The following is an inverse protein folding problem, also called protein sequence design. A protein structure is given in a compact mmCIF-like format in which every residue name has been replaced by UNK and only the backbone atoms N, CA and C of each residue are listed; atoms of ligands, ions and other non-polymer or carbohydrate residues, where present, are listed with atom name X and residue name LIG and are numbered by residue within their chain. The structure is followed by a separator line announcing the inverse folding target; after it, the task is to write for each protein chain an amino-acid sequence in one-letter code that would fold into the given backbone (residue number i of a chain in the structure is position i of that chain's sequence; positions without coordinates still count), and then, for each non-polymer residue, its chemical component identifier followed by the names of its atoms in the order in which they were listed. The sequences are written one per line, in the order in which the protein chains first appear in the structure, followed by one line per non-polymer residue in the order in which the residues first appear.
data_IF_266882265911
#
_entry.id   IF_266882265911
#
_cell.length_a   1.000
_cell.length_b   1.000
_cell.length_c   1.000
_cell.angle_alpha   90.00
_cell.angle_beta   90.00
_cell.angle_gamma   90.00
#
_symmetry.space_group_name_H-M   'P 1'
#
loop_
_entity.id
_entity.type
_entity.pdbx_description
1 polymer ?
#
# COMPACT_ATOMS: atom_id res chain seq x y z
N UNK A 1 -43.36 -6.57 -16.19
CA UNK A 1 -41.89 -5.79 -15.37
C UNK A 1 -40.97 -6.62 -15.17
N UNK A 2 -39.68 -6.84 -15.87
CA UNK A 2 -39.08 -7.61 -15.39
C UNK A 2 -38.29 -6.47 -14.23
N UNK A 3 -38.05 -7.40 -12.89
CA UNK A 3 -37.32 -6.62 -12.05
C UNK A 3 -35.68 -6.71 -12.42
N UNK A 4 -35.25 -5.68 -12.46
CA UNK A 4 -34.15 -6.20 -13.37
C UNK A 4 -33.33 -6.05 -11.75
N UNK A 5 -32.67 -7.24 -11.57
CA UNK A 5 -32.23 -7.69 -10.56
C UNK A 5 -30.99 -6.57 -10.20
N UNK A 6 -30.41 -6.27 -9.34
CA UNK A 6 -29.32 -5.14 -9.24
C UNK A 6 -28.88 -6.11 -7.76
N UNK A 7 -27.18 -6.19 -8.02
CA UNK A 7 -26.62 -6.64 -6.63
C UNK A 7 -26.19 -5.22 -6.16
N UNK A 8 -25.98 -5.12 -5.33
CA UNK A 8 -25.72 -4.13 -4.31
C UNK A 8 -24.12 -4.19 -3.88
N UNK A 9 -23.28 -3.62 -4.12
CA UNK A 9 -21.88 -3.53 -3.42
C UNK A 9 -21.65 -2.86 -2.47
N UNK A 10 -21.08 -3.06 -1.43
CA UNK A 10 -20.64 -1.71 -1.29
C UNK A 10 -18.93 -2.07 -1.30
N UNK A 11 -18.56 -0.59 -1.63
CA UNK A 11 -16.57 -0.86 -1.84
C UNK A 11 -16.38 0.63 -0.85
N UNK A 12 -14.95 0.64 -0.33
CA UNK A 12 -14.68 1.58 0.11
C UNK A 12 -14.28 2.83 -0.53
N UNK A 13 -14.26 3.80 -0.19
CA UNK A 13 -13.87 4.85 -0.98
C UNK A 13 -13.52 5.88 0.43
N UNK A 14 -11.99 5.96 1.23
CA UNK A 14 -11.53 6.97 1.67
C UNK A 14 -12.06 6.58 2.95
N UNK A 15 -12.73 7.14 4.21
CA UNK A 15 -13.29 7.09 4.86
C UNK A 15 -14.76 6.05 4.80
N UNK A 16 -15.22 6.44 3.81
CA UNK A 16 -16.99 6.46 3.59
C UNK A 16 -16.69 5.25 2.59
N UNK A 17 -18.17 4.68 2.28
CA UNK A 17 -18.66 3.35 1.35
C UNK A 17 -19.37 4.24 0.30
N UNK A 18 -18.65 3.84 -0.87
CA UNK A 18 -19.76 4.13 -2.09
C UNK A 18 -20.70 2.38 -2.66
N UNK A 19 -21.68 2.87 -3.34
CA UNK A 19 -22.48 1.54 -3.69
C UNK A 19 -22.23 1.74 -5.13
N UNK A 20 -22.17 0.41 -5.71
CA UNK A 20 -21.89 -0.32 -6.99
C UNK A 20 -23.50 -1.24 -6.93
N UNK A 21 -24.58 -0.68 -7.82
CA UNK A 21 -25.14 -1.22 -8.43
C UNK A 21 -25.42 -2.12 -9.62
N UNK A 22 -24.26 -3.09 -9.71
CA UNK A 22 -24.74 -3.60 -10.96
C UNK A 22 -25.83 -5.02 -11.11
N UNK A 23 -26.01 -5.20 -12.44
CA UNK A 23 -27.00 -5.77 -12.43
C UNK A 23 -26.39 -7.30 -12.47
N UNK A 24 -27.25 -8.28 -11.71
CA UNK A 24 -26.61 -9.87 -10.98
C UNK A 24 -26.18 -10.38 -12.12
N UNK A 25 -26.73 -10.55 -13.71
CA UNK A 25 -26.04 -10.94 -14.74
C UNK A 25 -24.71 -10.48 -14.87
N UNK A 26 -24.26 -9.33 -14.22
CA UNK A 26 -22.62 -8.65 -14.61
C UNK A 26 -21.93 -8.78 -13.70
N UNK A 27 -22.35 -8.64 -12.69
CA UNK A 27 -21.79 -9.35 -11.36
C UNK A 27 -21.14 -11.04 -11.31
N UNK A 28 -19.65 -11.13 -11.73
CA UNK A 28 -18.96 -12.32 -11.61
C UNK A 28 -18.66 -12.39 -9.75
N UNK A 29 -17.59 -12.12 -9.50
CA UNK A 29 -17.92 -12.12 -8.01
C UNK A 29 -17.21 -11.20 -7.60
N UNK A 30 -17.48 -10.60 -6.32
CA UNK A 30 -16.52 -9.98 -5.03
C UNK A 30 -16.04 -10.71 -4.30
N UNK A 31 -14.92 -10.16 -4.27
CA UNK A 31 -13.27 -10.86 -3.90
C UNK A 31 -13.17 -10.06 -2.11
N UNK A 32 -13.34 -10.27 -1.44
CA UNK A 32 -12.58 -9.85 0.12
C UNK A 32 -11.52 -10.36 0.43
N UNK A 33 -11.18 -10.19 1.64
CA UNK A 33 -9.84 -10.82 2.04
C UNK A 33 -10.09 -10.65 3.61
N UNK A 34 -11.20 -11.32 4.20
CA UNK A 34 -11.27 -11.60 5.42
C UNK A 34 -10.30 -13.04 5.77
N UNK A 35 -10.16 -13.09 7.19
CA UNK A 35 -9.12 -14.15 7.73
C UNK A 35 -9.29 -13.61 9.44
N UNK A 36 -7.92 -14.61 9.86
CA UNK A 36 -8.05 -14.36 11.50
C UNK A 36 -7.62 -13.57 11.99
N UNK A 37 -7.49 -13.03 12.42
CA UNK A 37 -6.83 -11.78 13.33
C UNK A 37 -6.34 -12.08 14.93
N UNK A 38 -5.63 -11.49 15.04
CA UNK A 38 -4.82 -11.62 16.25
C UNK A 38 -5.27 -10.97 17.63
N UNK A 39 -5.55 -11.43 18.52
CA UNK A 39 -6.30 -11.02 19.86
C UNK A 39 -4.86 -10.05 20.65
N UNK A 40 -5.42 -9.17 22.19
CA UNK A 40 -4.57 -8.45 21.93
C UNK A 40 -3.48 -9.15 23.02
N UNK A 41 -3.56 -10.00 23.68
CA UNK A 41 -3.02 -11.51 24.23
C UNK A 41 -1.79 -11.79 23.02
N UNK A 42 -2.47 -12.15 21.98
CA UNK A 42 -1.48 -12.62 21.44
C UNK A 42 -0.12 -11.71 20.49
N UNK A 43 -0.92 -10.79 20.52
CA UNK A 43 -0.02 -9.75 20.16
C UNK A 43 1.00 -9.03 21.17
N UNK A 44 0.62 -9.08 22.46
CA UNK A 44 1.24 -8.89 23.67
C UNK A 44 2.81 -9.85 23.35
N UNK A 45 2.03 -11.07 23.54
CA UNK A 45 3.11 -12.26 23.39
C UNK A 45 3.91 -11.80 22.41
N UNK A 46 3.91 -11.87 21.21
CA UNK A 46 4.50 -11.64 20.08
C UNK A 46 5.14 -10.05 20.47
N UNK A 47 5.36 -9.32 21.14
CA UNK A 47 6.20 -8.47 21.35
C UNK A 47 7.16 -8.46 22.72
N UNK A 48 7.25 -9.43 23.48
CA UNK A 48 8.17 -10.13 24.43
C UNK A 48 9.52 -9.83 24.27
N UNK A 49 9.92 -9.88 22.74
CA UNK A 49 11.32 -9.91 22.16
C UNK A 49 11.70 -8.42 22.84
N UNK A 50 10.84 -7.32 22.51
CA UNK A 50 11.03 -6.11 23.07
C UNK A 50 11.62 -6.43 25.15
N UNK A 51 12.80 -5.53 24.54
CA UNK A 51 13.34 -5.45 25.90
C UNK A 51 12.86 -3.94 26.34
N UNK A 52 12.14 -4.04 27.41
CA UNK A 52 10.86 -2.67 27.78
C UNK A 52 11.57 -1.82 28.98
N UNK A 53 12.58 -2.62 29.70
CA UNK A 53 13.83 -1.99 30.64
C UNK A 53 14.55 -0.91 30.38
N UNK A 54 14.68 -0.91 28.69
CA UNK A 54 15.62 -0.02 28.23
C UNK A 54 14.92 0.99 27.38
N UNK A 55 15.74 2.35 27.22
CA UNK A 55 15.17 3.61 27.02
C UNK A 55 15.10 2.88 25.36
N UNK A 56 13.63 3.20 25.09
CA UNK A 56 13.46 3.24 23.25
C UNK A 56 13.15 4.41 22.73
N UNK A 57 12.77 4.76 21.28
CA UNK A 57 12.29 5.64 20.45
C UNK A 57 11.42 4.76 19.51
N UNK A 58 10.00 4.88 19.23
CA UNK A 58 9.26 4.23 18.37
C UNK A 58 9.53 5.02 17.15
N UNK A 59 9.86 4.38 16.35
CA UNK A 59 9.84 5.06 14.65
C UNK A 59 8.64 4.44 13.74
N UNK A 60 7.43 5.53 13.76
CA UNK A 60 6.38 5.07 13.02
C UNK A 60 6.69 5.31 11.51
N UNK A 61 7.16 4.37 10.80
CA UNK A 61 7.28 4.52 9.09
C UNK A 61 5.66 4.61 8.26
N UNK A 62 4.14 4.09 8.37
CA UNK A 62 3.03 4.06 7.86
C UNK A 62 1.95 4.29 9.08
N UNK A 63 0.61 4.69 8.72
CA UNK A 63 -0.59 5.10 9.42
C UNK A 63 -1.16 3.77 9.13
N UNK A 64 -1.51 2.88 10.13
CA UNK A 64 -2.81 2.30 9.77
C UNK A 64 -3.44 1.44 11.14
N UNK A 65 -4.53 1.09 11.07
CA UNK A 65 -5.12 1.01 12.42
C UNK A 65 -4.27 -0.10 12.92
N UNK A 66 -3.75 -1.11 12.32
CA UNK A 66 -3.07 -2.01 12.99
C UNK A 66 -1.71 -1.63 13.26
N UNK A 67 -1.18 -0.35 13.05
CA UNK A 67 0.08 0.24 13.69
C UNK A 67 -0.14 0.70 14.57
N UNK A 68 -1.63 1.27 14.89
CA UNK A 68 -2.18 2.32 16.02
C UNK A 68 -2.39 0.87 17.41
N UNK A 69 -3.25 -0.39 16.63
CA UNK A 69 -3.76 -1.40 17.39
C UNK A 69 -2.34 -1.77 18.31
N UNK A 70 -1.63 -1.93 17.68
CA UNK A 70 -0.08 -2.42 18.08
C UNK A 70 0.75 -1.73 18.98
N UNK A 71 0.91 -0.41 18.40
CA UNK A 71 1.48 0.38 19.15
C UNK A 71 0.05 0.46 21.12
N UNK A 72 -1.09 0.97 21.19
CA UNK A 72 -1.80 0.79 21.98
C UNK A 72 -1.58 -0.46 23.49
N UNK A 73 -1.77 -1.38 22.54
CA UNK A 73 -1.26 -3.05 23.14
C UNK A 73 0.50 -2.96 23.90
N UNK A 74 1.46 -1.97 23.33
CA UNK A 74 2.52 -2.38 23.79
C UNK A 74 2.67 -0.75 24.84
N UNK A 75 1.98 0.12 24.77
CA UNK A 75 1.56 0.81 25.99
C UNK A 75 0.94 0.62 26.93
N UNK A 76 -0.16 -0.21 27.00
CA UNK A 76 -0.94 -0.47 27.99
C UNK A 76 0.02 -1.99 28.42
N UNK A 77 0.89 -2.20 27.87
CA UNK A 77 2.29 -3.12 28.73
C UNK A 77 3.15 -2.47 29.60
N UNK A 78 3.45 -1.43 29.10
CA UNK A 78 4.40 -0.48 29.03
C UNK A 78 3.42 0.49 30.71
N UNK A 79 2.63 0.76 31.06
CA UNK A 79 1.67 0.95 32.14
C UNK A 79 1.21 -0.30 33.08
N UNK A 80 1.11 -1.30 32.48
CA UNK A 80 1.47 -2.48 33.56
C UNK A 80 2.44 -2.68 34.20
N UNK A 81 3.45 -2.55 33.87
CA UNK A 81 5.01 -2.81 33.98
C UNK A 81 5.34 -1.49 35.17
N UNK A 82 5.00 -0.18 34.94
CA UNK A 82 4.86 1.11 35.67
C UNK A 82 6.09 1.42 34.95
N UNK A 83 6.38 1.37 33.77
CA UNK A 83 7.53 1.54 32.62
C UNK A 83 7.16 2.93 32.06
N UNK A 84 7.60 3.89 31.42
CA UNK A 84 7.49 5.18 30.89
C UNK A 84 7.28 5.18 29.67
N UNK A 85 5.84 5.23 28.91
CA UNK A 85 6.40 4.74 27.45
C UNK A 85 6.85 5.35 26.68
N UNK A 86 7.53 4.76 25.47
CA UNK A 86 8.61 5.24 24.64
C UNK A 86 8.30 6.68 24.26
N UNK A 87 9.40 7.72 23.31
CA UNK A 87 8.94 8.39 22.34
C UNK A 87 8.65 7.78 21.35
N UNK A 88 7.62 8.84 20.16
CA UNK A 88 7.26 8.53 19.14
C UNK A 88 7.88 9.49 18.07
N UNK A 89 8.88 8.76 17.07
CA UNK A 89 9.55 9.61 15.87
C UNK A 89 8.38 9.32 14.75
N UNK A 90 8.00 9.88 13.53
CA UNK A 90 7.17 10.28 12.58
C UNK A 90 7.66 10.69 11.24
N UNK A 91 7.90 10.02 10.03
CA UNK A 91 7.90 11.19 9.15
C UNK A 91 7.16 12.57 9.12
N UNK A 92 7.64 13.77 8.67
CA UNK A 92 6.57 14.89 8.51
C UNK A 92 5.70 14.89 7.95
N UNK A 93 5.53 13.95 6.61
CA UNK A 93 4.11 13.19 6.24
C UNK A 93 3.28 12.68 6.75
N UNK A 94 3.74 12.33 7.60
CA UNK A 94 2.26 11.41 8.46
C UNK A 94 2.25 11.91 10.15
N UNK A 95 3.19 12.85 10.64
CA UNK A 95 2.85 12.80 12.04
C UNK A 95 1.67 13.80 12.33
N UNK A 96 1.28 14.53 11.98
CA UNK A 96 0.44 14.85 12.46
C UNK A 96 -0.81 14.00 12.56
N UNK A 97 -0.94 12.45 11.40
CA UNK A 97 -2.43 11.32 11.53
C UNK A 97 -1.45 10.73 12.87
N UNK A 98 -0.44 10.32 13.25
CA UNK A 98 0.29 10.02 14.36
C UNK A 98 0.07 10.54 15.81
N UNK A 99 -0.06 11.79 15.82
CA UNK A 99 -0.70 12.74 16.73
C UNK A 99 -1.98 12.55 16.70
N UNK A 100 -2.70 12.56 15.73
CA UNK A 100 -4.29 12.18 16.05
C UNK A 100 -4.47 10.80 16.43
N UNK A 101 -3.53 9.74 16.11
CA UNK A 101 -3.89 8.31 16.82
C UNK A 101 -3.43 8.27 18.56
N UNK A 102 -2.69 9.36 18.64
CA UNK A 102 -2.57 8.80 20.13
C UNK A 102 -1.99 10.45 20.83
N UNK A 103 -2.91 11.36 21.48
CA UNK A 103 -3.34 12.57 21.29
C UNK A 103 -2.81 12.66 23.09
N UNK A 104 -3.22 11.78 23.88
CA UNK A 104 -1.89 11.56 24.96
C UNK A 104 -0.81 11.75 25.12
N UNK A 105 -0.17 11.40 23.92
CA UNK A 105 1.45 11.08 24.25
C UNK A 105 2.02 12.84 23.39
N UNK A 106 2.39 12.84 24.84
CA UNK A 106 3.03 14.75 24.85
C UNK A 106 4.54 14.10 23.66
N UNK A 107 5.15 13.34 23.16
CA UNK A 107 6.60 13.09 23.37
C UNK A 107 6.53 12.50 21.17
N UNK A 108 6.09 13.33 20.37
CA UNK A 108 5.87 12.70 18.71
C UNK A 108 6.74 13.93 18.24
N UNK A 109 7.63 13.68 17.80
CA UNK A 109 8.63 14.32 16.72
C UNK A 109 8.97 13.92 15.67
N UNK A 110 9.94 14.27 14.34
CA UNK A 110 9.80 14.17 13.04
C UNK A 110 11.15 13.23 13.38
N UNK A 111 11.11 12.26 12.43
CA UNK A 111 12.04 11.24 12.57
C UNK A 111 13.06 11.71 11.11
N UNK A 112 13.75 12.13 11.56
CA UNK A 112 14.86 13.21 10.51
C UNK A 112 16.13 11.88 10.11
N UNK A 113 16.76 11.15 10.88
CA UNK A 113 17.60 10.51 10.64
C UNK A 113 18.12 9.15 11.30
N UNK A 114 18.90 7.96 10.69
CA UNK A 114 19.36 6.93 11.54
C UNK A 114 20.67 7.32 12.35
N UNK A 115 20.93 8.23 13.23
CA UNK A 115 21.94 8.55 13.82
C UNK A 115 22.33 7.21 14.77
N UNK A 116 23.78 7.41 15.18
CA UNK A 116 24.29 6.97 16.30
C UNK A 116 23.56 7.37 18.01
N UNK A 117 22.95 7.22 18.15
CA UNK A 117 22.06 7.30 18.96
C UNK A 117 21.70 6.67 20.51
N UNK A 118 22.52 7.40 21.43
CA UNK A 118 22.31 6.07 22.73
C UNK A 118 20.70 5.30 23.21
N UNK A 119 20.17 5.98 22.26
CA UNK A 119 18.60 5.13 22.25
C UNK A 119 18.07 3.77 21.30
N UNK A 120 17.89 2.85 21.62
CA UNK A 120 17.61 1.82 20.85
C UNK A 120 16.29 2.58 19.51
N UNK A 121 16.52 2.39 18.23
CA UNK A 121 15.15 2.65 17.44
C UNK A 121 14.41 1.34 17.15
N UNK A 122 13.33 1.71 17.61
CA UNK A 122 12.59 0.33 17.04
C UNK A 122 11.50 0.62 16.13
N UNK A 123 11.35 0.74 14.93
CA UNK A 123 10.85 0.61 13.54
C UNK A 123 9.60 0.17 14.25
N UNK A 124 8.59 1.02 13.76
CA UNK A 124 6.76 -0.04 13.45
C UNK A 124 6.33 -0.03 11.84
N UNK A 125 6.14 -0.95 11.57
CA UNK A 125 5.32 -0.86 9.83
C UNK A 125 4.75 -1.84 9.85
N UNK A 126 3.24 -1.39 9.00
CA UNK A 126 2.09 -2.64 8.36
C UNK A 126 3.36 -2.53 6.95
N UNK A 127 3.36 -4.00 6.16
CA UNK A 127 3.75 -4.67 5.65
C UNK A 127 2.50 -4.22 4.47
N UNK A 128 3.02 -3.69 3.33
CA UNK A 128 2.07 -3.60 2.00
C UNK A 128 2.91 -4.17 1.23
N UNK A 129 2.37 -4.56 -0.07
CA UNK A 129 2.87 -4.87 -2.10
C UNK A 129 2.97 -3.96 -2.11
N UNK A 130 4.53 -3.61 -2.90
CA UNK A 130 5.14 -2.83 -3.76
C UNK A 130 5.84 -3.88 -5.17
N UNK A 131 5.42 -2.76 -6.14
CA UNK A 131 5.37 -3.38 -7.51
C UNK A 131 7.15 -3.38 -7.33
N UNK A 132 7.97 -2.82 -6.78
CA UNK A 132 9.43 -2.05 -7.27
C UNK A 132 10.00 -3.79 -6.44
N UNK A 133 10.06 -3.80 -5.18
CA UNK A 133 10.04 -4.73 -3.98
C UNK A 133 9.66 -5.91 -4.27
N UNK A 134 8.36 -6.07 -4.24
CA UNK A 134 7.39 -7.13 -4.14
C UNK A 134 6.65 -6.85 -2.82
N UNK A 135 7.26 -6.39 -1.88
CA UNK A 135 6.88 -6.47 -0.58
C UNK A 135 7.31 -4.74 0.43
N UNK A 136 6.68 -3.84 0.70
CA UNK A 136 6.93 -2.78 1.14
C UNK A 136 7.10 -3.04 2.99
N UNK A 137 8.35 -3.16 3.12
CA UNK A 137 8.41 -3.29 4.42
C UNK A 137 9.24 -2.31 5.03
N UNK A 138 9.69 -2.08 6.40
CA UNK A 138 10.94 -1.55 6.87
C UNK A 138 11.99 -1.18 6.44
N UNK A 139 12.79 -2.36 5.57
CA UNK A 139 13.58 -2.40 4.93
C UNK A 139 13.70 -1.61 3.90
N UNK A 140 12.72 -1.52 3.03
CA UNK A 140 12.36 -0.81 1.98
C UNK A 140 12.46 0.45 2.16
N UNK A 141 11.13 0.90 2.65
CA UNK A 141 10.91 2.21 3.68
C UNK A 141 12.30 3.29 3.80
N UNK A 142 13.58 2.55 4.69
CA UNK A 142 14.44 2.81 4.97
C UNK A 142 15.16 3.05 3.70
N UNK A 143 15.28 2.25 2.84
CA UNK A 143 16.14 2.31 1.86
C UNK A 143 15.35 3.45 0.51
N UNK A 144 14.07 3.47 0.77
CA UNK A 144 13.64 4.83 -0.35
C UNK A 144 14.12 5.51 0.38
N UNK A 145 14.47 6.32 2.16
CA UNK A 145 14.50 7.27 2.22
C UNK A 145 15.81 7.78 2.88
N UNK A 146 16.96 6.56 2.78
CA UNK A 146 18.21 6.84 3.11
C UNK A 146 19.12 6.38 1.89
N UNK A 147 18.43 5.44 0.95
CA UNK A 147 19.48 5.10 0.48
C UNK A 147 20.22 5.37 -0.65
N UNK A 148 19.57 6.67 -1.35
CA UNK A 148 20.55 7.52 -2.93
C UNK A 148 21.01 6.67 -3.72
N UNK A 149 22.09 6.43 -3.45
CA UNK A 149 22.68 5.38 -4.61
C UNK A 149 22.18 4.34 -5.24
N UNK A 150 22.17 3.43 -3.75
CA UNK A 150 21.75 2.09 -3.64
C UNK A 150 19.90 1.86 -4.24
N UNK A 151 19.28 3.39 -3.84
CA UNK A 151 17.67 3.18 -3.59
C UNK A 151 18.13 3.59 -6.06
N UNK A 152 18.66 4.48 -6.42
CA UNK A 152 18.93 4.52 -7.81
C UNK A 152 18.93 2.57 -8.31
N UNK A 153 19.98 1.98 -7.68
CA UNK A 153 20.33 0.95 -8.28
C UNK A 153 19.39 -0.46 -8.23
N UNK A 154 18.41 0.23 -7.19
CA UNK A 154 17.28 -0.99 -6.69
C UNK A 154 16.27 -0.52 -7.88
N UNK A 155 16.09 0.57 -8.18
CA UNK A 155 15.28 0.64 -9.50
C UNK A 155 15.72 0.33 -11.23
N UNK A 156 17.32 0.42 -11.23
CA UNK A 156 17.79 0.01 -12.22
C UNK A 156 17.62 -1.95 -12.65
N UNK A 157 17.81 -2.33 -11.86
CA UNK A 157 17.35 -3.98 -11.40
C UNK A 157 15.88 -4.03 -11.93
N UNK A 158 14.96 -3.45 -12.17
CA UNK A 158 13.80 -3.55 -11.76
C UNK A 158 12.90 -2.97 -13.02
N UNK A 159 13.34 -1.63 -13.55
CA UNK A 159 13.03 -0.39 -14.78
C UNK A 159 12.57 -1.39 -15.79
N UNK A 160 12.91 -2.24 -16.23
CA UNK A 160 13.04 -3.31 -17.77
C UNK A 160 11.79 -4.50 -17.22
N UNK A 161 10.87 -5.19 -15.63
CA UNK A 161 10.46 -5.71 -15.69
C UNK A 161 9.23 -4.52 -15.03
N UNK A 162 8.20 -5.68 -15.47
CA UNK A 162 6.82 -5.28 -14.91
C UNK A 162 6.34 -5.57 -13.48
N UNK A 163 5.63 -4.81 -12.80
CA UNK A 163 5.16 -4.84 -11.25
C UNK A 163 5.16 -6.39 -11.02
N UNK A 164 6.18 -6.47 -9.90
CA UNK A 164 5.88 -8.30 -9.41
C UNK A 164 5.42 -8.30 -7.66
N UNK A 165 4.47 -7.54 -7.42
CA UNK A 165 3.79 -7.48 -5.78
C UNK A 165 3.81 -9.09 -5.44
N UNK A 166 4.26 -8.78 -4.30
CA UNK A 166 4.48 -10.35 -3.54
C UNK A 166 5.26 -10.91 -4.18
N UNK A 167 5.86 -11.41 -4.65
CA UNK A 167 7.67 -11.83 -5.44
C UNK A 167 9.02 -11.66 -4.38
N UNK A 168 9.92 -12.39 -4.24
CA UNK A 168 10.97 -12.02 -3.79
C UNK A 168 11.77 -12.07 -5.24
N UNK A 169 12.24 -10.89 -4.88
CA UNK A 169 13.27 -9.68 -6.25
C UNK A 169 14.31 -9.50 -5.87
N UNK A 170 15.65 -9.24 -6.66
CA UNK A 170 16.44 -8.85 -6.06
C UNK A 170 16.68 -7.47 -5.53
N UNK A 171 16.09 -6.22 -5.90
CA UNK A 171 15.59 -5.24 -5.55
C UNK A 171 15.40 -5.08 -3.64
N UNK A 172 14.81 -6.48 -3.52
CA UNK A 172 14.06 -6.35 -2.10
C UNK A 172 15.59 -6.96 -1.20
N UNK A 173 15.86 -8.20 -2.02
CA UNK A 173 17.75 -8.07 -1.35
C UNK A 173 18.53 -6.98 -1.52
N UNK A 174 18.58 -5.93 -2.24
CA UNK A 174 19.21 -4.65 -2.02
C UNK A 174 18.97 -4.25 -0.36
N UNK A 175 17.17 -4.06 -0.15
CA UNK A 175 16.81 -3.55 0.81
C UNK A 175 17.21 -4.18 1.93
N UNK A 176 16.90 -5.24 1.84
CA UNK A 176 17.66 -5.85 3.29
C UNK A 176 19.30 -6.06 3.38
N UNK A 177 20.31 -5.83 2.50
CA UNK A 177 21.24 -6.08 2.64
C UNK A 177 21.82 -3.99 3.17
N UNK A 178 21.11 -3.29 2.54
CA UNK A 178 20.90 -1.90 3.25
C UNK A 178 20.34 -1.50 4.81
N UNK A 179 19.62 -2.60 5.38
CA UNK A 179 18.66 -2.38 6.76
C UNK A 179 20.13 -2.58 7.40
N UNK A 180 20.64 -3.90 7.12
CA UNK A 180 21.52 -5.01 7.94
C UNK A 180 23.00 -3.87 8.45
N UNK A 181 23.36 -2.26 7.94
CA UNK A 181 24.06 -1.60 8.49
C UNK A 181 23.67 -1.18 9.53
N UNK A 182 22.58 -1.42 9.93
CA UNK A 182 22.12 -0.70 11.28
C UNK A 182 21.75 -1.90 12.68
N UNK A 183 21.67 -1.07 13.20
CA UNK A 183 21.55 -1.82 15.29
C UNK A 183 19.87 -1.35 15.21
N UNK A 184 19.35 -1.58 14.20
CA UNK A 184 18.16 -1.29 14.93
C UNK A 184 16.82 -2.51 14.99
N UNK A 185 16.11 -2.34 16.05
CA UNK A 185 14.66 -3.29 15.90
C UNK A 185 13.67 -3.12 14.81
N UNK A 186 12.57 -3.86 14.56
CA UNK A 186 11.61 -4.15 13.85
C UNK A 186 10.26 -4.57 14.32
N UNK A 187 9.32 -3.59 14.46
CA UNK A 187 8.11 -4.42 14.58
C UNK A 187 7.39 -4.86 13.20
N UNK A 188 7.16 -5.52 12.53
CA UNK A 188 6.70 -5.63 10.88
C UNK A 188 5.34 -6.12 11.22
N UNK A 189 4.61 -5.52 10.86
CA UNK A 189 3.06 -6.61 11.02
C UNK A 189 2.59 -6.66 9.67
N UNK A 190 1.82 -7.64 9.29
CA UNK A 190 1.10 -8.12 7.93
C UNK A 190 -0.72 -8.10 8.80
N UNK A 191 -1.37 -7.52 7.56
CA UNK A 191 -3.06 -7.04 8.65
C UNK A 191 -3.72 -7.52 6.90
N UNK A 192 -4.85 -7.84 7.81
CA UNK A 192 -6.43 -8.04 6.53
C UNK A 192 -7.18 -7.36 6.63
N UNK A 193 -8.60 -7.32 6.28
CA UNK A 193 -9.44 -6.35 6.17
C UNK A 193 -10.18 -7.23 8.04
N UNK A 194 -9.98 -7.83 8.54
CA UNK A 194 -10.41 -7.65 10.12
C UNK A 194 -9.77 -7.27 10.58
N UNK A 195 -8.04 -7.06 10.18
CA UNK A 195 -7.33 -6.55 11.61
C UNK A 195 -5.83 -7.23 11.46
N UNK A 196 -5.12 -7.38 12.51
CA UNK A 196 -3.69 -8.04 12.61
C UNK A 196 -3.66 -9.84 11.78
N UNK A 197 -3.19 -9.73 11.01
CA UNK A 197 -2.91 -10.80 10.89
C UNK A 197 -1.66 -11.65 11.46
N UNK A 198 -0.67 -11.12 11.58
CA UNK A 198 0.40 -11.63 12.13
C UNK A 198 1.33 -10.44 12.78
N UNK A 199 2.40 -10.68 13.42
CA UNK A 199 3.30 -9.38 13.39
C UNK A 199 4.69 -10.07 13.61
N UNK A 200 6.03 -9.59 13.62
CA UNK A 200 7.23 -10.24 14.05
C UNK A 200 8.30 -8.85 14.51
N UNK A 201 8.75 -9.34 15.73
CA UNK A 201 9.39 -8.49 16.59
C UNK A 201 11.36 -8.98 16.18
N UNK A 202 11.86 -8.18 15.94
CA UNK A 202 13.26 -8.65 15.08
C UNK A 202 14.19 -7.32 14.00
N UNK A 203 15.17 -7.99 13.90
CA UNK A 203 15.43 -7.26 12.56
C UNK A 203 15.29 -7.16 11.21
N UNK A 204 14.97 -5.77 11.01
CA UNK A 204 14.17 -5.44 9.90
C UNK A 204 14.85 -6.49 8.44
N UNK A 205 15.84 -6.76 7.98
CA UNK A 205 15.99 -7.71 7.24
C UNK A 205 15.71 -9.55 7.52
N UNK A 206 15.58 -9.65 8.41
CA UNK A 206 14.57 -10.86 8.82
C UNK A 206 13.00 -10.71 8.18
N UNK A 207 12.84 -10.48 7.71
CA UNK A 207 11.33 -10.11 7.66
C UNK A 207 10.82 -11.32 6.64
N UNK A 208 12.09 -12.45 6.02
CA UNK A 208 11.41 -13.48 4.61
C UNK A 208 10.04 -14.57 5.21
N UNK A 209 10.62 -14.61 6.72
CA UNK A 209 8.74 -15.72 7.20
C UNK A 209 8.20 -14.86 6.54
N UNK A 210 7.58 -13.86 7.79
CA UNK A 210 6.54 -12.89 7.40
C UNK A 210 5.57 -12.44 6.17
N UNK A 211 6.77 -12.27 5.36
CA UNK A 211 6.52 -11.83 3.72
C UNK A 211 6.09 -13.10 2.91
N UNK A 212 6.58 -14.05 3.21
CA UNK A 212 6.06 -15.72 2.62
C UNK A 212 4.39 -15.89 3.10
N UNK A 213 4.45 -15.57 4.05
CA UNK A 213 3.62 -15.70 4.77
C UNK A 213 2.30 -14.77 4.48
N UNK A 214 2.74 -13.74 4.12
CA UNK A 214 1.47 -12.77 3.47
C UNK A 214 1.21 -12.91 1.78
N UNK A 215 2.69 -13.21 1.34
CA UNK A 215 2.56 -13.36 -0.23
C UNK A 215 1.54 -14.61 -0.37
N UNK A 216 1.18 -15.75 0.48
CA UNK A 216 0.50 -17.26 0.47
C UNK A 216 -0.81 -16.43 0.53
N UNK A 217 -1.15 -16.23 2.32
CA UNK A 217 -2.52 -15.73 2.76
C UNK A 217 -3.14 -14.74 1.71
N UNK A 218 -2.57 -14.03 0.94
CA UNK A 218 -2.68 -12.77 0.23
C UNK A 218 -3.13 -12.95 -1.60
N UNK A 219 -2.58 -13.78 -1.54
CA UNK A 219 -2.34 -14.31 -3.35
C UNK A 219 -4.49 -15.00 -3.43
N UNK A 220 -4.75 -14.70 -4.26
CA UNK A 220 -5.68 -15.06 -5.20
C UNK A 220 -6.07 -15.41 -6.38
N UNK A 221 -5.39 -17.19 -6.63
CA UNK A 221 -5.70 -17.36 -8.42
C UNK A 221 -7.56 -17.35 -8.55
N UNK A 222 -7.92 -16.00 -9.69
CA UNK A 222 -9.39 -16.12 -10.35
C UNK A 222 -8.80 -16.34 -11.86
N UNK A 223 -7.75 -16.24 -11.84
CA UNK A 223 -7.82 -16.47 -13.73
C UNK A 223 -7.90 -14.72 -14.41
N UNK A 224 -8.02 -15.05 -15.77
CA UNK A 224 -7.58 -13.38 -16.38
C UNK A 224 -9.24 -13.02 -16.73
N UNK A 225 -9.64 -11.82 -16.07
CA UNK A 225 -10.95 -10.89 -16.38
C UNK A 225 -10.39 -9.60 -16.71
N UNK A 226 -11.93 -9.28 -18.04
CA UNK A 226 -11.66 -7.96 -18.92
C UNK A 226 -12.03 -6.80 -18.11
N UNK A 227 -12.62 -6.92 -17.01
CA UNK A 227 -13.22 -5.55 -16.25
C UNK A 227 -12.73 -5.95 -15.13
N UNK A 228 -11.95 -5.50 -13.97
CA UNK A 228 -11.89 -5.32 -12.70
C UNK A 228 -12.24 -4.11 -11.99
N UNK A 229 -12.89 -3.95 -11.22
CA UNK A 229 -12.96 -3.15 -10.30
C UNK A 229 -12.60 -3.07 -9.11
N UNK A 230 -11.40 -1.93 -8.32
CA UNK A 230 -10.09 -2.21 -7.75
C UNK A 230 -10.51 -1.25 -6.86
N UNK A 231 -10.68 -1.24 -4.96
CA UNK A 231 -11.10 -0.19 -4.44
C UNK A 231 -9.66 -0.83 -3.14
N UNK A 232 -9.05 0.66 -2.82
CA UNK A 232 -7.61 0.29 -2.22
C UNK A 232 -8.07 0.00 -0.46
N UNK A 233 -8.98 0.04 -0.09
CA UNK A 233 -9.51 -0.09 1.24
C UNK A 233 -9.64 1.16 2.33
N UNK A 234 -9.24 0.89 3.16
CA UNK A 234 -9.85 2.04 4.56
C UNK A 234 -8.04 2.68 4.76
N UNK A 235 -7.50 1.59 4.34
CA UNK A 235 -6.10 2.07 4.50
C UNK A 235 -5.27 3.67 3.96
N UNK A 236 -3.82 3.82 4.54
CA UNK A 236 -3.39 4.61 3.92
C UNK A 236 -2.80 4.37 2.22
N UNK A 237 -3.27 3.23 1.89
CA UNK A 237 -2.60 3.53 0.30
C UNK A 237 -4.03 4.52 -0.38
N UNK A 238 -5.29 4.29 0.15
CA UNK A 238 -6.08 5.77 -0.62
C UNK A 238 -6.12 7.38 -0.29
N UNK A 239 -5.06 7.80 0.32
CA UNK A 239 -4.62 8.61 0.45
C UNK A 239 -3.99 9.38 -0.48
N UNK A 240 -3.13 9.08 -1.38
CA UNK A 240 -2.21 9.71 -2.47
C UNK A 240 -2.66 8.89 -3.86
N UNK A 241 -2.60 9.22 -5.10
CA UNK A 241 -2.50 8.73 -6.10
C UNK A 241 -1.63 7.69 -6.20
N UNK A 242 -0.41 7.98 -6.01
CA UNK A 242 0.64 6.97 -5.93
C UNK A 242 0.90 5.94 -5.34
N UNK A 243 0.21 5.65 -3.84
CA UNK A 243 0.44 5.05 -2.90
C UNK A 243 -1.37 4.09 -3.78
N UNK A 244 -1.97 4.78 -4.24
CA UNK A 244 -3.42 4.21 -5.02
C UNK A 244 -3.07 3.17 -5.78
N UNK A 245 -2.19 3.82 -7.02
CA UNK A 245 -1.30 2.78 -7.77
C UNK A 245 -1.42 1.11 -7.72
N UNK A 246 -0.72 1.04 -6.45
CA UNK A 246 -0.28 -0.10 -6.16
C UNK A 246 -1.13 -1.52 -6.07
N UNK A 247 -2.11 -0.94 -5.64
CA UNK A 247 -3.14 -1.83 -5.91
C UNK A 247 -3.77 -2.23 -6.99
N UNK A 248 -3.60 -1.62 -8.23
CA UNK A 248 -3.36 -1.60 -9.64
C UNK A 248 -2.45 -2.92 -9.84
N UNK A 249 -1.42 -2.58 -9.41
CA UNK A 249 0.06 -3.34 -9.41
C UNK A 249 -0.75 -5.07 -8.89
N UNK A 250 -1.44 -4.79 -7.69
CA UNK A 250 -1.91 -6.03 -7.01
C UNK A 250 -2.42 -7.28 -8.01
N UNK A 251 -3.22 -6.78 -8.88
CA UNK A 251 -4.59 -6.89 -9.85
C UNK A 251 -3.84 -7.21 -11.29
N UNK A 252 -2.69 -6.94 -11.87
CA UNK A 252 -2.26 -6.66 -13.22
C UNK A 252 -2.16 -7.90 -13.79
N UNK A 253 -1.80 -8.68 -13.07
CA UNK A 253 -1.74 -10.38 -13.85
C UNK A 253 -3.02 -10.86 -14.34
N UNK A 254 -4.00 -10.47 -13.12
CA UNK A 254 -5.61 -10.99 -13.59
C UNK A 254 -6.18 -10.28 -14.60
N UNK A 255 -5.53 -9.35 -15.09
CA UNK A 255 -6.32 -8.53 -16.13
C UNK A 255 -6.07 -9.03 -17.46
N UNK A 256 -6.83 -9.24 -18.19
CA UNK A 256 -6.78 -9.48 -19.77
C UNK A 256 -6.30 -8.15 -20.34
N UNK A 257 -5.51 -8.60 -21.67
CA UNK A 257 -5.14 -7.57 -22.91
C UNK A 257 -6.34 -7.20 -23.28
N UNK A 258 -6.56 -5.70 -23.52
CA UNK A 258 -7.73 -4.96 -24.00
C UNK A 258 -8.61 -4.89 -22.69
N UNK A 259 -8.38 -5.45 -21.62
CA UNK A 259 -9.12 -5.15 -20.70
C UNK A 259 -9.07 -3.86 -19.66
N UNK A 260 -10.14 -3.29 -18.86
CA UNK A 260 -10.22 -2.25 -17.90
C UNK A 260 -9.89 -2.75 -16.53
N UNK A 261 -8.73 -2.38 -16.07
CA UNK A 261 -8.70 -2.22 -14.50
C UNK A 261 -9.36 -0.73 -14.13
N UNK A 262 -10.01 -0.66 -13.39
CA UNK A 262 -11.17 0.51 -12.50
C UNK A 262 -10.40 0.81 -11.21
N UNK A 263 -10.13 1.81 -10.57
CA UNK A 263 -9.81 2.03 -9.39
C UNK A 263 -10.64 3.03 -8.80
N UNK A 264 -10.69 3.14 -7.50
CA UNK A 264 -11.57 3.74 -6.49
C UNK A 264 -10.53 3.99 -5.56
N UNK A 265 -10.67 5.36 -5.58
CA UNK A 265 -9.59 5.92 -4.65
C UNK A 265 -9.90 7.09 -4.39
N UNK A 266 -10.25 7.75 -2.96
CA UNK A 266 -10.21 9.25 -2.74
C UNK A 266 -9.41 10.15 -3.14
N UNK A 267 -7.88 9.79 -2.83
CA UNK A 267 -6.75 10.48 -2.98
C UNK A 267 -6.86 11.97 -2.67
N UNK A 268 -7.69 12.21 -1.25
CA UNK A 268 -7.53 13.50 -0.68
C UNK A 268 -6.19 14.33 -0.32
N UNK A 269 -5.18 13.31 -0.13
CA UNK A 269 -3.91 14.39 0.13
C UNK A 269 -2.62 14.54 -1.27
N UNK A 270 -3.86 13.90 -2.50
CA UNK A 270 -3.50 14.88 -4.13
C UNK A 270 -2.31 13.54 -4.54
N UNK A 271 -1.18 13.95 -5.55
CA UNK A 271 -0.48 12.94 -6.20
C UNK A 271 0.27 12.32 -5.00
N UNK A 272 0.94 12.56 -4.50
CA UNK A 272 1.90 11.90 -3.28
C UNK A 272 2.94 11.24 -4.21
N UNK A 273 3.37 11.66 -5.41
CA UNK A 273 4.42 11.13 -5.90
C UNK A 273 5.28 12.13 -6.54
N UNK A 274 6.46 12.24 -6.47
CA UNK A 274 7.50 13.57 -6.84
C UNK A 274 7.32 13.23 -8.53
N UNK A 275 7.66 12.00 -8.79
CA UNK A 275 8.02 11.85 -10.01
C UNK A 275 6.67 11.80 -10.84
N UNK A 276 5.47 11.37 -10.53
CA UNK A 276 4.31 11.68 -10.96
C UNK A 276 4.19 13.25 -10.97
N UNK A 277 4.03 13.79 -10.58
CA UNK A 277 4.17 15.60 -10.46
C UNK A 277 4.73 15.88 -10.96
N UNK A 278 6.04 15.72 -11.15
CA UNK A 278 6.80 16.49 -11.95
C UNK A 278 7.07 15.88 -13.95
N UNK A 279 6.28 14.57 -13.92
CA UNK A 279 5.32 14.11 -15.41
C UNK A 279 4.10 15.22 -15.58
N UNK A 280 3.40 15.60 -14.78
CA UNK A 280 1.83 16.36 -14.95
C UNK A 280 2.11 17.34 -15.29
N UNK A 281 3.67 18.51 -14.93
CA UNK A 281 4.01 19.59 -14.91
C UNK A 281 4.69 19.55 -16.24
N UNK A 282 4.83 18.44 -16.87
CA UNK A 282 5.56 18.11 -17.80
C UNK A 282 7.60 18.28 -17.73
N UNK A 283 8.28 18.50 -16.67
CA UNK A 283 9.26 18.36 -16.29
C UNK A 283 10.06 17.27 -16.55
N UNK A 284 9.40 15.96 -16.11
CA UNK A 284 9.53 14.39 -16.29
C UNK A 284 9.32 13.97 -17.43
N UNK A 285 9.85 13.15 -18.36
CA UNK A 285 9.56 12.68 -19.66
C UNK A 285 9.91 11.30 -19.52
N UNK A 286 9.29 9.91 -20.07
CA UNK A 286 9.37 8.72 -20.01
C UNK A 286 10.88 8.40 -20.24
N UNK A 287 11.16 8.79 -21.16
CA UNK A 287 12.78 8.84 -21.28
C UNK A 287 13.69 8.49 -20.71
N UNK A 288 13.84 9.51 -19.46
CA UNK A 288 14.50 9.93 -18.45
C UNK A 288 14.10 8.94 -17.28
N UNK A 289 13.11 8.61 -17.03
CA UNK A 289 12.61 7.01 -16.26
C UNK A 289 13.67 6.02 -17.06
N UNK A 290 13.51 5.78 -17.77
CA UNK A 290 14.17 4.23 -18.74
C UNK A 290 15.84 4.63 -18.29
N UNK A 291 16.04 6.30 -18.23
CA UNK A 291 17.37 6.31 -18.06
C UNK A 291 17.96 7.44 -16.90
N UNK A 292 17.93 6.75 -15.82
CA UNK A 292 17.52 8.07 -14.71
C UNK A 292 19.12 8.51 -14.46
N UNK A 293 19.35 9.49 -13.99
CA UNK A 293 20.46 9.96 -13.07
C UNK A 293 20.23 10.25 -12.04
N UNK A 294 19.25 10.25 -11.51
CA UNK A 294 19.08 9.91 -10.07
C UNK A 294 17.76 9.52 -9.92
N UNK A 295 17.28 8.83 -8.53
CA UNK A 295 16.24 8.14 -8.20
C UNK A 295 15.07 9.81 -7.70
N UNK A 296 13.81 9.21 -8.21
CA UNK A 296 12.91 10.13 -8.18
C UNK A 296 11.82 9.53 -6.88
N UNK A 297 11.08 9.83 -6.32
CA UNK A 297 10.33 9.34 -5.66
C UNK A 297 9.27 8.91 -6.35
N UNK A 298 8.57 7.54 -6.31
CA UNK A 298 7.42 7.35 -7.47
C UNK A 298 7.76 6.99 -8.73
N UNK A 299 9.32 6.83 -9.44
CA UNK A 299 9.43 6.86 -10.60
C UNK A 299 9.14 5.66 -11.20
N UNK A 300 9.40 4.47 -10.62
CA UNK A 300 8.42 3.12 -10.98
C UNK A 300 7.14 3.13 -10.95
N UNK A 301 6.41 3.74 -10.01
CA UNK A 301 4.71 3.53 -10.54
C UNK A 301 4.44 4.14 -11.62
N UNK A 302 5.02 5.72 -12.37
CA UNK A 302 5.23 5.76 -13.03
C UNK A 302 5.51 5.08 -14.49
N UNK A 303 6.91 4.68 -14.64
CA UNK A 303 7.45 3.86 -15.27
C UNK A 303 5.78 2.52 -15.66
N UNK A 304 5.69 2.07 -14.91
CA UNK A 304 4.77 0.86 -14.60
C UNK A 304 3.33 1.07 -15.23
N UNK A 305 3.03 2.43 -14.96
CA UNK A 305 1.72 2.43 -15.45
C UNK A 305 1.44 2.84 -17.27
N UNK A 306 2.78 3.19 -17.50
CA UNK A 306 2.76 3.38 -18.86
C UNK A 306 3.17 2.43 -19.69
N UNK A 307 3.61 1.37 -19.31
CA UNK A 307 3.58 0.08 -19.83
C UNK A 307 2.66 -1.11 -19.79
N UNK A 308 2.19 -0.78 -18.36
CA UNK A 308 0.56 -1.58 -18.28
C UNK A 308 -0.54 -1.04 -19.00
N UNK A 309 -0.43 0.40 -19.19
CA UNK A 309 -1.62 0.87 -20.33
C UNK A 309 -1.19 0.46 -22.00
N UNK A 310 -0.18 0.22 -22.40
CA UNK A 310 -0.18 -0.81 -23.45
C UNK A 310 -1.03 -1.89 -23.47
N UNK A 311 -1.21 -2.14 -22.16
CA UNK A 311 -1.79 -4.31 -22.37
C UNK A 311 -3.72 -3.78 -21.94
N UNK A 312 -3.81 -2.88 -21.19
CA UNK A 312 -5.09 -2.44 -20.61
C UNK A 312 -5.55 -1.08 -20.23
N UNK A 313 -6.62 -0.52 -20.42
CA UNK A 313 -6.94 0.53 -19.93
C UNK A 313 -6.89 0.56 -18.73
N UNK A 314 -6.90 2.06 -17.65
CA UNK A 314 -6.92 2.48 -16.73
C UNK A 314 -7.63 3.64 -16.39
N UNK A 315 -9.14 3.57 -15.47
CA UNK A 315 -9.58 4.10 -15.21
C UNK A 315 -9.86 4.51 -13.51
N UNK A 316 -10.38 5.71 -13.39
CA UNK A 316 -10.13 6.46 -11.57
C UNK A 316 -11.16 7.25 -11.25
N UNK A 317 -11.78 6.95 -10.35
CA UNK A 317 -12.63 7.32 -9.20
C UNK A 317 -12.23 8.43 -8.56
N UNK A 318 -11.92 9.22 -8.10
CA UNK A 318 -11.65 10.05 -6.73
C UNK A 318 -11.81 11.18 -7.26
N UNK A 319 -11.56 12.53 -6.42
CA UNK A 319 -11.39 13.88 -5.73
C UNK A 319 -10.48 14.00 -6.66
N UNK A 320 -9.44 13.60 -7.44
CA UNK A 320 -8.25 14.36 -7.53
C UNK A 320 -9.70 15.43 -9.28
N UNK A 321 -8.39 16.80 -9.64
CA UNK A 321 -8.88 17.00 -10.86
C UNK A 321 -8.86 16.21 -12.01
N UNK A 322 -9.56 16.16 -13.02
CA UNK A 322 -9.44 15.57 -14.13
C UNK A 322 -8.52 16.07 -14.94
N UNK A 323 -7.66 17.07 -14.88
CA UNK A 323 -6.61 17.47 -15.72
C UNK A 323 -5.43 16.56 -15.26
N UNK A 324 -5.43 16.39 -14.01
CA UNK A 324 -3.87 15.41 -13.24
C UNK A 324 -3.91 14.13 -14.27
N UNK A 325 -5.66 13.59 -13.83
CA UNK A 325 -5.64 12.26 -14.69
C UNK A 325 -5.91 11.72 -16.04
N UNK A 326 -6.25 12.78 -16.40
CA UNK A 326 -5.73 12.60 -18.11
C UNK A 326 -4.40 12.78 -19.05
N UNK A 327 -3.43 13.67 -17.94
CA UNK A 327 -2.34 13.82 -18.05
C UNK A 327 -1.68 12.19 -18.15
N UNK A 328 -1.55 11.80 -17.20
CA UNK A 328 -0.96 10.22 -16.71
C UNK A 328 -2.14 9.20 -17.80
N UNK A 329 -2.78 9.63 -19.11
CA UNK A 329 -3.69 9.24 -19.24
C UNK A 329 -4.57 8.13 -19.37
N UNK A 330 -4.86 8.37 -17.85
CA UNK A 330 -5.82 8.00 -16.85
C UNK A 330 -7.65 8.25 -17.12
N UNK A 331 -8.43 7.25 -17.21
CA UNK A 331 -9.77 7.57 -17.56
C UNK A 331 -10.34 7.96 -16.22
N UNK A 332 -10.78 9.41 -15.88
CA UNK A 332 -11.23 10.18 -14.42
C UNK A 332 -12.97 9.59 -14.62
N UNK A 333 -13.55 9.46 -13.75
CA UNK A 333 -14.73 9.60 -13.53
C UNK A 333 -15.22 9.93 -12.39
N UNK A 334 -16.33 10.94 -12.26
CA UNK A 334 -16.88 11.47 -11.80
C UNK A 334 -18.17 10.88 -10.62
N UNK A 335 -18.50 9.88 -10.79
CA UNK A 335 -19.40 8.94 -10.54
C UNK A 335 -19.64 7.85 -10.47
N UNK A 336 -19.97 6.84 -9.58
CA UNK A 336 -20.15 5.59 -10.03
C UNK A 336 -21.24 5.18 -11.21
N UNK A 337 -22.23 5.77 -11.57
CA UNK A 337 -22.94 5.34 -12.99
C UNK A 337 -22.40 5.90 -13.75
N UNK A 338 -21.55 7.34 -14.34
CA UNK A 338 -20.31 7.40 -15.79
C UNK A 338 -19.24 6.03 -15.29
N UNK A 339 -18.88 5.40 -14.77
CA UNK A 339 -18.25 4.53 -14.54
C UNK A 339 -18.83 3.17 -15.08
N UNK A 340 -20.06 2.97 -14.60
CA UNK A 340 -20.73 1.42 -14.97
C UNK A 340 -21.39 1.72 -16.53
N UNK A 341 -22.00 3.02 -16.95
CA UNK A 341 -21.86 3.11 -18.09
C UNK A 341 -20.70 2.83 -19.40
N UNK A 342 -19.59 3.69 -18.69
CA UNK A 342 -18.12 3.21 -19.75
C UNK A 342 -18.10 1.75 -19.66
N UNK A 343 -18.42 0.96 -18.48
CA UNK A 343 -17.69 -0.67 -18.91
C UNK A 343 -18.77 -1.49 -20.03
N UNK A 344 -20.22 -0.73 -19.69
CA UNK A 344 -21.26 -1.29 -20.65
C UNK A 344 -21.23 -1.11 -21.98
N UNK A 345 -20.66 0.43 -22.09
CA UNK A 345 -20.32 0.47 -23.81
C UNK A 345 -19.12 0.08 -24.36
N UNK A 346 -18.25 -0.07 -23.59
CA UNK A 346 -16.80 -0.05 -24.38
C UNK A 346 -16.47 -2.23 -24.14
N UNK A 347 -16.81 -2.59 -23.33
CA UNK A 347 -16.74 -4.06 -23.06
C UNK A 347 -18.36 -4.73 -23.47
N UNK A 348 -19.53 -4.54 -23.47
CA UNK A 348 -20.62 -5.16 -23.97
C UNK A 348 -21.42 -4.87 -22.23
N UNK A 349 -22.76 -5.01 -22.93
CA UNK A 349 -23.88 -5.29 -22.07
C UNK A 349 -23.85 -6.42 -21.07
N UNK A 350 -23.23 -7.18 -21.63
CA UNK A 350 -22.95 -8.85 -20.78
C UNK A 350 -21.53 -8.76 -20.27
N UNK A 351 -20.95 -7.88 -19.94
CA UNK A 351 -19.53 -7.90 -19.50
C UNK A 351 -19.59 -8.40 -18.43
N UNK A 352 -18.72 -9.40 -18.11
CA UNK A 352 -18.36 -9.63 -16.22
C UNK A 352 -17.71 -8.85 -15.76
N UNK A 353 -18.01 -8.77 -14.75
CA UNK A 353 -17.37 -7.44 -13.53
C UNK A 353 -17.02 -8.52 -12.18
N UNK A 354 -15.26 -8.33 -11.89
CA UNK A 354 -14.77 -8.78 -10.76
C UNK A 354 -14.49 -7.32 -9.84
N UNK A 355 -15.15 -7.78 -8.79
CA UNK A 355 -14.16 -6.35 -7.47
C UNK A 355 -14.20 -6.74 -6.57
N UNK A 356 -13.18 -6.09 -6.21
CA UNK A 356 -11.93 -6.29 -4.79
C UNK A 356 -12.40 -4.93 -3.99
N UNK A 357 -12.90 -5.54 -2.37
CA UNK A 357 -13.10 -4.61 -1.69
C UNK A 357 -11.95 -3.90 -1.09
N UNK A 358 -10.52 -4.76 -1.08
CA UNK A 358 -9.47 -4.35 -0.52
C UNK A 358 -7.68 -4.61 -1.17
N UNK A 359 -7.97 -4.56 -2.51
CA UNK A 359 -6.56 -4.36 -2.98
C UNK A 359 -5.84 -4.32 -2.70
N UNK A 360 -5.25 -3.59 -1.50
CA UNK A 360 -4.33 -2.95 -1.01
C UNK A 360 -3.38 -4.61 -0.36
N UNK A 361 -4.78 -5.62 0.11
CA UNK A 361 -4.19 -6.79 0.56
C UNK A 361 -4.59 -7.94 0.15
N UNK A 362 -4.97 -7.72 -1.15
CA UNK A 362 -4.62 -8.90 -2.20
C UNK A 362 -4.14 -8.84 -3.14
N UNK A 363 -3.09 -9.98 -3.67
CA UNK A 363 -3.02 -9.96 -4.94
C UNK A 363 -3.80 -11.10 -5.99
N UNK A 364 -3.94 -10.53 -7.32
CA UNK A 364 -4.79 -11.54 -7.93
C UNK A 364 -4.28 -12.10 -9.15
N UNK A 365 -4.17 -13.46 -9.16
CA UNK A 365 -3.47 -13.94 -10.40
C UNK A 365 -4.12 -14.82 -11.15
#
# INVERSE_FOLDING_TARGET
MFLMNYARNRINYGMTDVVLDIKAENLEQKIDTPGKTLSDSEIESKLEPLDLSKPMELVVLNTSESVKKTLNVLFAKCEEKSIRRPSILADRKIINIVKNYFPEQNNISEFVAIEDSNSNLVFVGEMEFDGMFGYETISTRLLKKFGTELMLSAYEKRKGDLPSPGQDVESFQIAKKFSKKFEILGIEIIANSNGIYDLSVGHPSSTSSLSKAFGTYATKDIGRHRTIITSTGKGSSNFTLGKSLATIWNCSEAIKNDGIALLIAECKHGIGSDAIQQFIDGRLSVNRLKNPSQYISGMEDLLYLTEIQKKFQVGLLSILPDFYIKKLNIKPFNGIKQMMDFILKTQGQKQKIEIISDSARAILR
#
